data_IF_982229122107
#
_entry.id   IF_982229122107
#
_cell.length_a   1.000
_cell.length_b   1.000
_cell.length_c   1.000
_cell.angle_alpha   90.00
_cell.angle_beta   90.00
_cell.angle_gamma   90.00
#
_symmetry.space_group_name_H-M   'P 1'
#
loop_
_entity.id
_entity.type
_entity.pdbx_description
1 polymer ?
#
# COMPACT_ATOMS: atom_id res chain seq x y z
N UNK A 1 -12.37 -3.89 -2.02
CA UNK A 1 -11.61 -4.62 -2.71
C UNK A 1 -11.70 -5.96 -2.26
N UNK A 2 -11.43 -7.08 -3.13
CA UNK A 2 -11.41 -8.48 -2.66
C UNK A 2 -10.49 -9.53 -2.98
N UNK A 3 -9.33 -9.02 -2.40
CA UNK A 3 -8.17 -10.00 -2.20
C UNK A 3 -8.35 -10.62 -0.81
N UNK A 4 -7.10 -11.82 -0.98
CA UNK A 4 -7.00 -12.74 0.56
C UNK A 4 -6.25 -12.27 1.80
N UNK A 5 -5.99 -10.67 1.64
CA UNK A 5 -5.13 -9.83 2.78
C UNK A 5 -6.42 -8.94 3.58
N UNK A 6 -6.97 -8.99 4.20
CA UNK A 6 -7.94 -8.19 4.82
C UNK A 6 -7.05 -6.75 5.62
N UNK A 7 -6.20 -6.94 5.59
CA UNK A 7 -5.21 -5.31 5.89
C UNK A 7 -5.02 -4.64 4.66
N UNK A 8 -4.98 -5.60 3.12
CA UNK A 8 -5.00 -4.47 2.07
C UNK A 8 -6.10 -4.19 1.59
N UNK A 9 -7.43 -4.79 1.96
CA UNK A 9 -8.63 -5.18 1.35
C UNK A 9 -9.20 -3.40 2.82
N UNK A 10 -8.67 -3.40 4.00
CA UNK A 10 -8.42 -2.39 4.65
C UNK A 10 -8.58 -1.06 3.93
N UNK A 11 -7.14 -1.22 3.89
CA UNK A 11 -6.78 0.08 3.11
C UNK A 11 -6.80 0.71 2.36
N UNK A 12 -7.25 -0.25 0.90
CA UNK A 12 -8.08 0.11 -0.17
C UNK A 12 -9.52 0.57 0.09
N UNK A 13 -10.14 0.59 0.77
CA UNK A 13 -11.39 0.74 2.06
C UNK A 13 -10.99 2.58 1.94
N UNK A 14 -10.36 2.36 2.97
CA UNK A 14 -9.99 3.84 3.35
C UNK A 14 -9.38 4.73 2.56
N UNK A 15 -8.57 4.28 1.51
CA UNK A 15 -8.22 5.38 0.12
C UNK A 15 -9.70 5.51 -0.29
N UNK A 16 -10.58 4.86 -0.97
CA UNK A 16 -11.51 4.62 -1.77
C UNK A 16 -12.41 5.51 -1.14
N UNK A 17 -13.09 5.48 0.12
CA UNK A 17 -14.21 6.36 1.13
C UNK A 17 -13.48 7.83 1.13
N UNK A 18 -12.14 7.99 1.76
CA UNK A 18 -12.29 9.19 2.33
C UNK A 18 -11.26 9.71 1.71
N UNK A 19 -10.07 9.58 0.42
CA UNK A 19 -9.23 9.55 0.16
C UNK A 19 -7.72 9.84 0.85
N UNK A 20 -8.09 9.13 1.59
CA UNK A 20 -6.70 9.10 2.56
C UNK A 20 -6.34 7.99 2.95
N UNK A 21 -4.97 7.55 3.33
CA UNK A 21 -4.29 5.90 3.76
C UNK A 21 -3.51 6.51 4.70
N UNK A 22 -3.47 5.98 5.77
CA UNK A 22 -2.45 6.15 6.97
C UNK A 22 -0.74 5.90 5.68
N UNK A 23 0.17 6.66 6.29
CA UNK A 23 1.61 6.74 5.29
C UNK A 23 2.11 5.14 5.58
N UNK A 24 2.21 4.46 6.96
CA UNK A 24 2.59 3.40 7.23
C UNK A 24 1.83 2.08 6.15
N UNK A 25 0.40 2.48 5.93
CA UNK A 25 -0.77 1.19 5.28
C UNK A 25 -0.33 1.62 3.64
N UNK A 26 0.13 3.26 3.36
CA UNK A 26 0.63 3.20 1.92
C UNK A 26 2.04 2.54 2.18
N UNK A 27 2.46 1.97 2.66
CA UNK A 27 4.09 1.36 2.17
C UNK A 27 3.50 0.35 2.18
N UNK A 28 2.85 -0.45 2.91
CA UNK A 28 2.15 -1.90 3.15
C UNK A 28 1.43 -2.06 1.99
N UNK A 29 0.95 -1.56 0.97
CA UNK A 29 -0.59 -1.34 0.07
C UNK A 29 0.31 -1.44 -1.35
N UNK A 30 1.28 -0.52 -1.40
CA UNK A 30 2.12 -0.53 -2.00
C UNK A 30 2.92 -1.38 -2.74
N UNK A 31 3.80 -2.01 -1.48
CA UNK A 31 4.72 -3.39 -1.69
C UNK A 31 3.81 -4.37 -1.71
N UNK A 32 2.45 -4.72 -1.76
CA UNK A 32 1.50 -6.04 -1.94
C UNK A 32 1.23 -5.95 -3.33
N UNK A 33 0.66 -4.61 -4.10
CA UNK A 33 0.22 -4.41 -5.50
C UNK A 33 1.90 -4.64 -6.08
N UNK A 34 2.89 -4.28 -5.72
CA UNK A 34 4.37 -5.21 -6.25
C UNK A 34 4.55 -7.04 -6.30
N UNK A 35 4.03 -7.16 -5.30
CA UNK A 35 4.37 -8.51 -4.46
C UNK A 35 3.03 -9.17 -5.51
N UNK A 36 2.20 -8.87 -5.96
CA UNK A 36 0.37 -9.31 -6.76
C UNK A 36 0.36 -9.06 -7.94
N UNK A 37 1.66 -8.28 -8.60
CA UNK A 37 1.48 -8.10 -10.21
C UNK A 37 2.69 -8.93 -10.89
N UNK A 38 2.16 -9.51 -12.55
CA UNK A 38 2.75 -9.71 -13.56
C UNK A 38 4.37 -9.71 -13.59
N UNK A 39 4.45 -8.18 -13.08
CA UNK A 39 5.96 -7.74 -13.27
C UNK A 39 5.92 -6.32 -12.59
N UNK A 40 7.00 -5.72 -11.87
CA UNK A 40 7.18 -4.67 -11.68
C UNK A 40 6.59 -3.55 -12.10
N UNK A 41 6.71 -3.40 -13.46
CA UNK A 41 6.48 -2.25 -14.29
C UNK A 41 4.64 -2.02 -14.35
N UNK A 42 3.89 -3.09 -14.84
CA UNK A 42 2.92 -3.48 -14.20
C UNK A 42 1.84 -2.92 -12.74
N UNK A 43 2.91 -3.27 -12.29
CA UNK A 43 2.60 -3.02 -10.70
C UNK A 43 2.76 -1.10 -10.41
N UNK A 44 4.07 -0.76 -10.80
CA UNK A 44 4.21 0.77 -10.49
C UNK A 44 3.04 1.13 -11.27
N UNK A 45 2.76 0.97 -12.89
CA UNK A 45 1.82 1.81 -13.14
C UNK A 45 0.32 1.62 -12.52
N UNK A 46 0.16 0.57 -12.02
CA UNK A 46 -0.98 0.14 -11.11
C UNK A 46 -1.06 1.07 -9.67
N UNK A 47 -0.25 0.96 -9.41
CA UNK A 47 0.03 2.05 -8.20
C UNK A 47 -0.23 3.14 -7.73
N UNK A 48 0.48 4.01 -9.18
CA UNK A 48 0.22 5.11 -9.53
C UNK A 48 -0.96 5.73 -10.00
N UNK A 49 -1.47 5.14 -10.95
CA UNK A 49 -2.67 4.99 -10.99
C UNK A 49 -3.98 5.47 -10.01
N UNK A 50 -3.49 4.11 -9.30
CA UNK A 50 -4.74 4.37 -7.93
C UNK A 50 -4.37 5.70 -7.17
N UNK A 51 -2.94 5.47 -6.58
CA UNK A 51 -2.76 6.83 -6.23
C UNK A 51 -3.22 8.33 -6.44
N UNK A 52 -3.16 8.36 -7.32
CA UNK A 52 -3.47 9.86 -8.50
C UNK A 52 -5.01 9.54 -8.45
N UNK A 53 -5.92 8.66 -8.61
CA UNK A 53 -7.15 8.66 -9.16
C UNK A 53 -7.95 8.71 -7.28
N UNK A 54 -7.43 8.22 -6.36
CA UNK A 54 -8.16 8.08 -5.10
C UNK A 54 -7.53 9.08 -3.98
N UNK A 55 -6.41 9.47 -3.78
CA UNK A 55 -5.47 10.09 -2.86
C UNK A 55 -5.91 11.78 -3.02
N UNK A 56 -6.52 12.20 -1.97
CA UNK A 56 -6.69 13.96 -2.25
C UNK A 56 -5.14 14.38 -2.37
N UNK A 57 -4.27 13.78 -1.79
CA UNK A 57 -2.98 14.12 -1.52
C UNK A 57 -2.03 13.70 -2.89
N UNK A 58 -3.26 12.83 -3.99
CA UNK A 58 -2.19 12.49 -5.28
C UNK A 58 -1.74 13.05 -6.29
N UNK A 59 -1.47 13.06 -7.58
CA UNK A 59 -0.20 14.14 -8.57
C UNK A 59 0.09 14.61 -8.02
N UNK A 60 0.81 14.79 -6.88
CA UNK A 60 1.64 16.11 -5.96
C UNK A 60 3.45 15.01 -6.55
N UNK A 61 4.27 16.00 -6.18
CA UNK A 61 5.60 15.63 -6.23
C UNK A 61 6.02 14.60 -5.21
N UNK A 62 5.59 14.46 -3.77
CA UNK A 62 5.83 13.79 -2.89
C UNK A 62 4.94 12.52 -3.35
N UNK A 63 3.94 12.11 -3.82
CA UNK A 63 3.00 10.82 -4.36
C UNK A 63 3.63 10.73 -5.33
N UNK A 64 4.87 11.14 -6.06
CA UNK A 64 5.82 10.05 -7.25
C UNK A 64 6.33 9.73 -6.62
N UNK A 65 7.28 10.49 -5.30
CA UNK A 65 8.43 10.05 -5.10
C UNK A 65 8.32 9.08 -3.97
N UNK A 66 6.51 9.32 -3.00
CA UNK A 66 6.09 7.96 -2.71
C UNK A 66 6.13 6.97 -3.38
N UNK A 67 5.61 6.79 -4.66
CA UNK A 67 5.07 5.49 -5.12
C UNK A 67 6.91 5.35 -5.50
N UNK A 68 7.81 5.68 -6.08
CA UNK A 68 8.93 5.64 -6.74
C UNK A 68 9.63 4.93 -5.72
N UNK A 69 9.58 5.07 -4.32
CA UNK A 69 10.26 4.28 -2.83
C UNK A 69 9.51 3.26 -2.87
N UNK A 70 8.26 2.88 -2.91
CA UNK A 70 8.21 1.39 -3.06
C UNK A 70 8.62 0.56 -3.87
N UNK A 71 9.33 0.89 -4.94
CA UNK A 71 10.19 0.34 -6.05
C UNK A 71 11.64 0.78 -5.86
N UNK A 72 12.22 1.43 -5.06
CA UNK A 72 13.72 1.37 -3.95
C UNK A 72 14.15 2.68 -4.22
N UNK A 73 13.35 3.56 -4.63
CA UNK A 73 14.82 4.96 -5.20
C UNK A 73 14.42 5.30 -3.34
N UNK A 74 15.37 5.68 -3.19
CA UNK A 74 16.02 6.68 -1.97
C UNK A 74 15.63 5.56 -0.98
N UNK A 75 15.82 4.29 -1.06
CA UNK A 75 15.79 3.10 0.21
C UNK A 75 16.95 2.21 -0.46
N UNK A 76 18.00 1.54 0.42
CA UNK A 76 18.86 0.95 0.46
C UNK A 76 18.27 -0.60 0.04
N UNK A 77 19.12 -1.30 -0.62
CA UNK A 77 19.09 -2.13 -0.75
C UNK A 77 18.84 -3.41 0.63
N UNK A 78 18.11 -4.35 0.28
CA UNK A 78 17.66 -5.28 1.35
C UNK A 78 18.10 -6.75 1.01
N UNK A 79 17.97 -7.87 2.37
CA UNK A 79 18.26 -9.44 1.90
C UNK A 79 17.42 -9.28 0.61
N UNK A 80 17.88 -10.29 -0.09
CA UNK A 80 17.07 -10.84 -1.28
C UNK A 80 16.00 -11.97 -1.37
N UNK A 81 14.74 -11.80 -2.03
CA UNK A 81 13.82 -12.60 -1.78
C UNK A 81 13.52 -12.58 -3.44
N UNK A 82 12.50 -13.74 -3.40
CA UNK A 82 11.53 -13.99 -5.01
C UNK A 82 10.75 -12.80 -4.75
N UNK A 83 10.29 -12.59 -6.10
CA UNK A 83 9.36 -10.99 -6.50
C UNK A 83 10.58 -9.64 -6.24
N UNK A 84 10.65 -9.91 -5.10
CA UNK A 84 11.02 -8.54 -4.71
C UNK A 84 13.01 -7.79 -4.85
N UNK A 85 13.65 -9.15 -5.66
CA UNK A 85 15.26 -8.92 -5.25
C UNK A 85 15.75 -8.41 -3.96
N UNK A 86 16.30 -7.04 -4.21
CA UNK A 86 16.51 -6.58 -3.08
C UNK A 86 15.47 -5.10 -2.29
N UNK A 87 14.63 -5.35 -2.88
CA UNK A 87 13.19 -4.20 -2.62
C UNK A 87 13.26 -4.91 -1.20
N UNK A 88 12.48 -3.64 -0.57
CA UNK A 88 12.26 -4.09 0.82
C UNK A 88 11.23 -4.95 1.15
N UNK A 89 10.80 -5.70 1.43
CA UNK A 89 10.11 -6.49 2.06
C UNK A 89 8.59 -5.71 3.34
N UNK A 90 7.65 -5.94 3.29
CA UNK A 90 7.17 -6.03 4.11
C UNK A 90 5.43 -6.92 4.20
N UNK A 91 5.53 -7.84 5.27
CA UNK A 91 4.94 -8.97 5.72
C UNK A 91 3.67 -8.69 6.92
N UNK A 92 2.10 -9.19 6.34
CA UNK A 92 1.21 -8.93 7.35
C UNK A 92 1.47 -8.96 8.71
N UNK A 93 2.14 -10.23 8.94
CA UNK A 93 2.85 -9.97 10.38
C UNK A 93 3.59 -9.01 10.91
N UNK A 94 4.48 -8.65 10.55
CA UNK A 94 4.84 -7.22 10.69
C UNK A 94 4.31 -6.09 10.66
N UNK A 95 2.75 -6.10 10.27
CA UNK A 95 1.63 -5.13 10.93
C UNK A 95 1.42 -5.65 12.38
N UNK A 96 0.88 -6.69 12.32
CA UNK A 96 0.23 -7.65 13.92
C UNK A 96 1.72 -7.54 15.19
N UNK A 97 2.45 -7.51 14.41
CA UNK A 97 3.84 -6.96 15.45
C UNK A 97 4.00 -5.84 16.21
N UNK A 98 3.68 -5.27 14.77
CA UNK A 98 3.59 -3.24 14.91
C UNK A 98 2.44 -2.48 15.63
N UNK A 99 1.53 -2.73 15.64
CA UNK A 99 0.30 -1.97 16.12
C UNK A 99 -0.60 -3.19 16.02
N UNK A 100 -2.07 -2.45 16.53
CA UNK A 100 -2.95 -3.05 16.66
C UNK A 100 -3.88 -3.14 15.02
N UNK A 101 -3.44 -3.89 14.37
CA UNK A 101 -3.85 -4.03 12.73
C UNK A 101 -5.33 -4.49 12.85
N UNK A 102 -6.04 -4.88 13.66
CA UNK A 102 -7.28 -5.59 13.68
C UNK A 102 -8.08 -4.00 13.88
N UNK A 103 -8.04 -3.67 14.80
CA UNK A 103 -8.47 -1.77 15.12
C UNK A 103 -8.28 -0.89 14.61
N UNK A 104 -7.43 -1.27 13.62
CA UNK A 104 -7.64 -0.47 12.20
C UNK A 104 -8.71 -0.87 11.38
N UNK A 105 -8.58 -2.32 10.97
CA UNK A 105 -9.58 -3.07 9.96
C UNK A 105 -11.17 -2.70 10.10
N UNK A 106 -11.43 -2.80 11.93
CA UNK A 106 -12.57 -2.59 12.73
C UNK A 106 -13.31 -0.86 12.17
N UNK A 107 -12.13 0.20 12.59
CA UNK A 107 -12.25 1.52 11.94
C UNK A 107 -12.68 1.95 10.49
N UNK A 108 -12.04 1.29 9.95
CA UNK A 108 -12.23 1.79 8.31
C UNK A 108 -13.58 0.84 8.08
N UNK A 109 -13.77 0.15 8.14
CA UNK A 109 -15.38 -0.93 8.40
C UNK A 109 -16.16 0.53 8.85
N UNK A 110 -16.28 0.80 10.10
CA UNK A 110 -16.91 1.46 10.79
C UNK A 110 -17.07 3.02 9.93
N UNK A 111 -15.95 3.27 9.28
CA UNK A 111 -15.84 4.72 8.66
C UNK A 111 -16.52 5.24 7.43
N UNK A 112 -16.38 3.79 6.35
CA UNK A 112 -16.52 3.56 5.40
C UNK A 112 -18.03 3.00 4.62
N UNK A 113 -18.87 2.26 6.41
CA UNK A 113 -19.76 1.67 6.30
C UNK A 113 -21.09 3.43 5.95
N UNK A 114 -21.03 4.62 6.05
CA UNK A 114 -21.66 5.44 6.46
C UNK A 114 -21.96 5.95 4.65
N UNK A 115 -21.31 5.42 3.67
CA UNK A 115 -21.68 5.92 2.58
C UNK A 115 -22.16 5.15 1.30
#
# INVERSE_FOLDING_TARGET
>A
AATHDPYWNAAMMEMTGTGFMHNYMRMYWGKKILEWSPSPKQAFETTLALNNRYFLDGRDPNSYTGVAWLYGIHDRGWAERAIFGKIRYMAASGLERKCDIQAYVDKIKQRCAVV
#
